data_IF_404849614001
#
_entry.id   IF_404849614001
#
_cell.length_a   1.000
_cell.length_b   1.000
_cell.length_c   1.000
_cell.angle_alpha   90.00
_cell.angle_beta   90.00
_cell.angle_gamma   90.00
#
_symmetry.space_group_name_H-M   'P 1'
#
loop_
_entity.id
_entity.type
_entity.pdbx_description
1 polymer ?
#
# COMPACT_ATOMS: atom_id res chain seq x y z
N UNK A 1 -0.80 -7.21 4.82
CA UNK A 1 -1.77 -6.08 4.68
C UNK A 1 -3.12 -6.97 5.00
N UNK A 2 -4.10 -6.17 5.89
CA UNK A 2 -5.32 -7.00 5.97
C UNK A 2 -6.47 -6.69 4.81
N UNK A 3 -7.32 -7.68 4.94
CA UNK A 3 -8.47 -7.74 3.22
C UNK A 3 -9.19 -6.66 3.94
N UNK A 4 -9.53 -6.24 5.07
CA UNK A 4 -10.40 -4.85 5.27
C UNK A 4 -10.02 -3.68 4.73
N UNK A 5 -8.81 -3.85 4.78
CA UNK A 5 -7.62 -2.54 4.23
C UNK A 5 -7.89 -2.41 2.79
N UNK A 6 -7.80 -3.69 1.67
CA UNK A 6 -7.69 -3.83 0.17
C UNK A 6 -9.65 -3.24 -0.19
N UNK A 7 -10.34 -4.02 0.52
CA UNK A 7 -11.20 -3.52 0.19
C UNK A 7 -11.73 -1.64 0.20
N UNK A 8 -11.54 -1.26 1.47
CA UNK A 8 -11.25 -0.09 1.64
C UNK A 8 -10.68 0.95 0.46
N UNK A 9 -9.66 0.20 0.42
CA UNK A 9 -8.72 0.65 -1.01
C UNK A 9 -9.69 1.10 -2.70
N UNK A 10 -10.39 -0.02 -3.25
CA UNK A 10 -11.45 -0.34 -3.71
C UNK A 10 -12.58 0.29 -3.87
N UNK A 11 -13.12 0.22 -3.13
CA UNK A 11 -14.35 1.23 -2.94
C UNK A 11 -13.98 2.87 -3.16
N UNK A 12 -13.21 3.22 -2.16
CA UNK A 12 -12.35 4.68 -2.40
C UNK A 12 -11.60 4.80 -4.15
N UNK A 13 -11.67 3.53 -4.45
CA UNK A 13 -11.10 3.74 -6.31
C UNK A 13 -9.52 4.47 -6.23
N UNK A 14 -8.82 4.04 -5.03
CA UNK A 14 -7.39 3.91 -5.12
C UNK A 14 -7.08 2.63 -5.89
N UNK A 15 -7.38 1.53 -5.34
CA UNK A 15 -6.44 0.30 -6.16
C UNK A 15 -8.11 -0.23 -7.29
N UNK A 16 -7.58 -0.76 -8.43
CA UNK A 16 -8.01 -1.40 -9.57
C UNK A 16 -8.72 -2.84 -9.04
N UNK A 17 -10.01 -3.49 -8.93
CA UNK A 17 -10.27 -4.72 -8.51
C UNK A 17 -11.59 -5.11 -9.49
N UNK A 18 -11.21 -6.68 -9.79
CA UNK A 18 -12.76 -6.97 -10.18
C UNK A 18 -13.11 -8.28 -9.76
N UNK A 19 -14.34 -8.23 -9.40
CA UNK A 19 -15.00 -9.04 -9.07
C UNK A 19 -15.26 -10.29 -9.69
N UNK A 20 -14.83 -11.52 -9.46
CA UNK A 20 -15.44 -12.56 -10.27
C UNK A 20 -15.67 -13.88 -8.97
N UNK A 21 -16.85 -14.39 -9.20
CA UNK A 21 -17.39 -15.30 -8.04
C UNK A 21 -17.87 -14.72 -6.84
N UNK A 22 -17.73 -13.95 -6.54
CA UNK A 22 -18.34 -12.83 -5.19
C UNK A 22 -17.27 -12.51 -4.65
N UNK A 23 -15.65 -12.92 -4.95
CA UNK A 23 -14.74 -12.60 -4.53
C UNK A 23 -14.01 -11.40 -5.44
N UNK A 24 -12.97 -10.53 -4.46
CA UNK A 24 -12.33 -9.50 -5.11
C UNK A 24 -11.32 -10.19 -5.89
N UNK A 25 -10.36 -9.53 -6.67
CA UNK A 25 -9.86 -9.82 -7.69
C UNK A 25 -8.46 -8.70 -7.81
N UNK A 26 -6.95 -8.84 -7.18
CA UNK A 26 -6.67 -7.53 -7.90
C UNK A 26 -5.69 -8.36 -8.36
N UNK A 27 -4.65 -7.28 -9.61
CA UNK A 27 -3.62 -7.51 -10.21
C UNK A 27 -2.50 -7.65 -9.27
N UNK A 28 -1.82 -8.29 -9.31
CA UNK A 28 -0.90 -8.08 -8.62
C UNK A 28 0.34 -6.93 -8.60
N UNK A 29 0.07 -6.77 -10.36
CA UNK A 29 1.07 -5.56 -10.43
C UNK A 29 0.48 -4.28 -10.07
N UNK A 30 -1.06 -3.74 -10.36
CA UNK A 30 -1.85 -2.94 -9.79
C UNK A 30 -1.05 -2.96 -8.09
N UNK A 31 -1.75 -4.02 -7.41
CA UNK A 31 -0.83 -3.76 -5.87
C UNK A 31 0.44 -3.27 -5.45
N UNK A 32 1.24 -3.70 -6.76
CA UNK A 32 2.82 -3.42 -6.14
C UNK A 32 2.89 -2.12 -6.93
N UNK A 33 2.25 -1.68 -7.60
CA UNK A 33 2.33 0.04 -7.94
C UNK A 33 1.85 0.89 -6.86
N UNK A 34 0.26 0.67 -6.33
CA UNK A 34 -0.14 1.09 -5.23
C UNK A 34 0.94 1.18 -3.98
N UNK A 35 1.59 0.35 -3.75
CA UNK A 35 1.91 -0.07 -2.15
C UNK A 35 3.34 0.61 -3.01
N UNK A 36 3.86 1.11 -3.91
CA UNK A 36 5.33 1.59 -4.56
C UNK A 36 5.39 3.02 -4.36
N UNK A 37 3.71 3.14 -4.83
CA UNK A 37 3.81 5.05 -4.54
C UNK A 37 3.03 5.23 -3.01
N UNK A 38 2.96 4.43 -1.98
CA UNK A 38 2.60 4.89 -0.77
C UNK A 38 3.87 3.95 0.35
N UNK A 39 5.21 3.58 -0.50
CA UNK A 39 5.80 3.81 0.43
C UNK A 39 6.40 5.02 0.85
N UNK A 40 6.13 5.06 2.30
CA UNK A 40 6.58 5.64 2.99
C UNK A 40 7.69 5.52 4.03
N UNK A 41 8.53 4.26 3.59
CA UNK A 41 9.95 4.25 3.76
C UNK A 41 10.65 4.87 2.82
N UNK A 42 11.61 5.52 4.10
CA UNK A 42 12.31 6.46 2.80
C UNK A 42 13.07 4.80 1.67
N UNK A 43 13.16 5.35 0.60
CA UNK A 43 14.12 4.61 -0.48
C UNK A 43 15.87 4.48 0.60
N UNK A 44 16.10 3.45 0.98
CA UNK A 44 17.69 3.34 1.64
C UNK A 44 18.96 4.13 0.42
N UNK A 45 18.57 5.25 -0.05
CA UNK A 45 19.91 5.94 -0.58
C UNK A 45 20.60 5.75 0.37
N UNK A 46 21.51 5.46 0.10
CA UNK A 46 22.59 5.89 1.13
C UNK A 46 23.23 7.26 1.14
N UNK A 47 22.38 7.84 1.52
CA UNK A 47 22.40 9.14 1.75
C UNK A 47 21.98 9.17 3.26
N UNK A 48 23.32 9.09 4.36
CA UNK A 48 23.54 8.98 6.05
C UNK A 48 22.42 9.87 6.26
N UNK A 49 21.06 9.97 6.20
CA UNK A 49 20.16 10.60 7.57
C UNK A 49 19.87 9.82 8.59
N UNK A 50 20.33 10.32 9.63
CA UNK A 50 20.06 9.51 11.39
C UNK A 50 18.42 9.69 11.25
N UNK A 51 17.84 8.21 11.54
CA UNK A 51 16.61 7.74 11.49
C UNK A 51 16.53 9.07 12.94
N UNK A 52 15.28 9.51 13.21
CA UNK A 52 14.88 10.00 14.62
C UNK A 52 13.97 9.67 15.14
N UNK A 53 13.80 8.99 16.03
CA UNK A 53 13.10 8.05 16.66
C UNK A 53 11.49 8.71 16.86
N UNK A 54 10.35 8.50 16.71
CA UNK A 54 8.70 9.21 17.36
C UNK A 54 9.19 8.83 18.75
N UNK A 55 9.09 10.41 18.97
CA UNK A 55 8.70 10.73 20.39
C UNK A 55 6.97 10.15 20.43
N UNK A 56 6.63 9.25 21.43
CA UNK A 56 5.46 9.50 21.96
C UNK A 56 5.10 9.56 23.10
N UNK A 57 4.34 10.35 22.82
CA UNK A 57 3.68 11.51 24.31
C UNK A 57 2.47 11.06 24.49
#
# INVERSE_FOLDING_TARGET
MSTKTVRRLVERGELIAIRIGGQWRVDPRDLAAYLACHRTEPMDLDFGVQRIPPVLK
#
